data_IF_547534179769
#
_entry.id   IF_547534179769
#
_cell.length_a   1.000
_cell.length_b   1.000
_cell.length_c   1.000
_cell.angle_alpha   90.00
_cell.angle_beta   90.00
_cell.angle_gamma   90.00
#
_symmetry.space_group_name_H-M   'P 1'
#
loop_
_entity.id
_entity.type
_entity.pdbx_description
1 polymer ?
#
# COMPACT_ATOMS: atom_id res chain seq x y z
N UNK A 1 -44.48 -0.13 -8.51
CA UNK A 1 -42.97 -0.51 -8.33
C UNK A 1 -43.29 -1.27 -7.60
N UNK A 2 -43.55 -1.30 -6.07
CA UNK A 2 -43.63 -2.45 -5.57
C UNK A 2 -44.49 -3.33 -5.13
N UNK A 3 -45.68 -3.14 -6.15
CA UNK A 3 -46.35 -4.07 -6.84
C UNK A 3 -45.81 -5.02 -7.64
N UNK A 4 -44.89 -4.61 -8.27
CA UNK A 4 -43.98 -5.49 -9.53
C UNK A 4 -42.81 -6.06 -9.26
N UNK A 5 -42.10 -5.22 -7.86
CA UNK A 5 -41.23 -5.96 -7.45
C UNK A 5 -41.80 -7.15 -6.22
N UNK A 6 -42.83 -7.39 -5.66
CA UNK A 6 -43.67 -8.32 -4.80
C UNK A 6 -43.93 -9.31 -6.25
N UNK A 7 -44.50 -8.81 -7.17
CA UNK A 7 -44.78 -10.03 -8.08
C UNK A 7 -43.61 -11.15 -8.87
N UNK A 8 -42.50 -10.41 -8.41
CA UNK A 8 -41.24 -10.80 -8.89
C UNK A 8 -40.23 -11.31 -7.86
N UNK A 9 -41.08 -11.20 -6.59
CA UNK A 9 -40.48 -11.97 -5.48
C UNK A 9 -39.00 -11.23 -5.30
N UNK A 10 -38.60 -9.91 -5.52
CA UNK A 10 -37.75 -9.35 -5.46
C UNK A 10 -38.05 -8.44 -3.57
N UNK A 11 -36.82 -9.29 -3.24
CA UNK A 11 -37.11 -8.61 -1.48
C UNK A 11 -36.53 -7.30 -1.20
N UNK A 12 -36.49 -6.56 -2.21
CA UNK A 12 -36.02 -4.93 -1.73
C UNK A 12 -35.95 -3.95 -3.12
N UNK A 13 -36.07 -3.00 -2.81
CA UNK A 13 -36.12 -2.02 -4.01
C UNK A 13 -35.04 -1.63 -4.52
N UNK A 14 -34.27 -2.13 -6.35
CA UNK A 14 -32.62 -1.90 -6.21
C UNK A 14 -32.65 -0.90 -6.81
N UNK A 15 -33.39 -0.05 -6.69
CA UNK A 15 -33.46 1.26 -7.19
C UNK A 15 -33.52 2.42 -6.70
N UNK A 16 -33.46 1.96 -4.84
CA UNK A 16 -33.87 3.25 -4.08
C UNK A 16 -32.17 4.06 -3.74
N UNK A 17 -31.33 3.42 -4.50
CA UNK A 17 -29.88 4.27 -3.82
C UNK A 17 -29.47 4.34 -5.66
N UNK A 18 -28.92 6.04 -5.67
CA UNK A 18 -28.02 6.23 -6.56
C UNK A 18 -27.42 5.56 -6.20
N UNK A 19 -26.23 5.65 -5.71
CA UNK A 19 -24.64 5.04 -5.57
C UNK A 19 -24.75 3.81 -4.91
N UNK A 20 -23.47 3.60 -5.77
CA UNK A 20 -23.50 1.94 -5.63
C UNK A 20 -22.30 1.36 -4.41
N UNK A 21 -22.11 2.67 -4.15
CA UNK A 21 -21.31 2.63 -2.19
C UNK A 21 -22.11 2.15 -1.49
N UNK A 22 -23.32 2.85 -1.23
CA UNK A 22 -24.62 2.48 -0.30
C UNK A 22 -25.22 1.85 -0.70
N UNK A 23 -25.54 1.40 -1.79
CA UNK A 23 -26.84 0.13 -2.44
C UNK A 23 -26.49 -1.13 -2.09
N UNK A 24 -27.32 -1.36 -0.90
CA UNK A 24 -27.16 -2.93 -0.18
C UNK A 24 -27.84 -4.13 -0.79
N UNK A 25 -28.68 -3.88 -1.81
CA UNK A 25 -28.60 -4.97 -3.00
C UNK A 25 -27.73 -5.08 -3.71
N UNK A 26 -27.29 -4.35 -4.67
CA UNK A 26 -25.70 -4.38 -5.16
C UNK A 26 -24.82 -4.97 -4.25
N UNK A 27 -24.41 -4.77 -3.40
CA UNK A 27 -23.43 -4.91 -2.38
C UNK A 27 -23.51 -6.98 -2.08
N UNK A 28 -24.97 -6.53 -1.72
CA UNK A 28 -25.26 -8.40 -1.04
C UNK A 28 -25.20 -8.96 -2.22
N UNK A 29 -25.80 -8.79 -3.57
CA UNK A 29 -26.50 -9.60 -4.55
C UNK A 29 -25.51 -10.05 -6.06
N UNK A 30 -24.85 -8.75 -6.40
CA UNK A 30 -24.71 -8.04 -7.88
C UNK A 30 -22.54 -8.15 -7.61
N UNK A 31 -22.41 -8.05 -6.23
CA UNK A 31 -20.53 -7.83 -6.06
C UNK A 31 -20.49 -9.19 -6.60
N UNK A 32 -20.85 -10.51 -6.99
CA UNK A 32 -20.60 -11.79 -6.95
C UNK A 32 -20.86 -12.18 -8.62
N UNK A 33 -22.52 -12.66 -8.71
CA UNK A 33 -23.27 -12.88 -9.69
C UNK A 33 -23.07 -12.46 -10.95
N UNK A 34 -23.46 -10.85 -11.03
CA UNK A 34 -23.68 -10.34 -11.80
C UNK A 34 -22.62 -9.50 -12.56
N UNK A 35 -21.98 -9.51 -14.18
CA UNK A 35 -20.92 -8.79 -14.41
C UNK A 35 -20.90 -8.11 -15.40
N UNK A 36 -20.49 -6.82 -16.20
CA UNK A 36 -20.74 -6.03 -16.96
C UNK A 36 -20.79 -7.28 -18.24
N UNK A 37 -20.80 -7.01 -19.90
CA UNK A 37 -20.90 -8.11 -20.92
C UNK A 37 -19.44 -8.67 -21.29
N UNK A 38 -18.30 -7.00 -20.95
CA UNK A 38 -17.10 -6.90 -20.95
C UNK A 38 -16.42 -6.99 -19.96
N UNK A 39 -16.66 -8.08 -18.70
CA UNK A 39 -16.20 -8.01 -17.64
C UNK A 39 -14.77 -8.75 -17.85
N UNK A 40 -14.80 -9.84 -18.83
CA UNK A 40 -13.74 -10.51 -18.95
C UNK A 40 -12.37 -9.74 -19.48
N UNK A 41 -13.03 -8.85 -20.31
CA UNK A 41 -11.74 -7.50 -21.00
C UNK A 41 -11.48 -6.57 -19.83
N UNK A 42 -11.74 -6.13 -19.31
CA UNK A 42 -11.41 -5.57 -18.15
C UNK A 42 -11.01 -6.06 -17.02
N UNK A 43 -11.77 -7.18 -16.32
CA UNK A 43 -11.09 -7.47 -15.23
C UNK A 43 -9.56 -8.65 -15.34
N UNK A 44 -9.59 -9.55 -17.08
CA UNK A 44 -8.85 -10.36 -16.77
C UNK A 44 -8.42 -10.91 -16.01
N UNK A 45 -7.44 -11.60 -15.68
CA UNK A 45 -6.78 -12.60 -14.53
C UNK A 45 -6.20 -11.89 -13.29
N UNK A 46 -6.12 -12.30 -12.33
CA UNK A 46 -6.04 -12.07 -10.99
C UNK A 46 -4.32 -12.40 -10.94
N UNK A 47 -3.86 -13.78 -11.87
CA UNK A 47 -2.58 -13.94 -11.35
C UNK A 47 -1.70 -13.21 -12.35
N UNK A 48 -2.14 -12.93 -13.41
CA UNK A 48 -1.65 -12.02 -14.91
C UNK A 48 -2.47 -10.56 -14.80
N UNK A 49 -2.34 -9.63 -14.30
CA UNK A 49 -3.27 -8.04 -14.04
C UNK A 49 -2.90 -7.95 -15.45
N UNK A 50 -3.81 -7.58 -16.69
CA UNK A 50 -3.67 -6.54 -17.54
C UNK A 50 -4.03 -5.35 -17.69
N UNK A 51 -3.68 -4.30 -18.22
CA UNK A 51 -4.13 -2.89 -18.72
C UNK A 51 -5.20 -2.86 -19.01
N UNK A 52 -6.48 -2.05 -18.31
CA UNK A 52 -7.63 -1.77 -18.69
C UNK A 52 -8.07 -0.71 -18.67
N UNK A 53 -8.42 0.24 -19.91
CA UNK A 53 -9.00 1.63 -19.16
C UNK A 53 -10.88 1.78 -19.63
N UNK A 54 -11.65 1.66 -18.70
CA UNK A 54 -12.67 2.19 -18.99
C UNK A 54 -13.51 3.88 -19.03
N UNK A 55 -13.99 4.03 -20.03
CA UNK A 55 -14.71 5.06 -20.07
C UNK A 55 -16.18 4.40 -20.03
N UNK A 56 -16.89 5.59 -19.15
CA UNK A 56 -18.74 5.43 -19.15
C UNK A 56 -19.12 6.80 -18.24
N UNK A 57 -20.28 7.20 -18.76
CA UNK A 57 -21.14 8.33 -18.51
C UNK A 57 -21.01 8.52 -16.85
N UNK A 58 -21.36 9.79 -16.61
CA UNK A 58 -22.12 8.99 -14.81
C UNK A 58 -23.31 8.51 -14.80
N UNK A 59 -23.40 7.74 -13.64
CA UNK A 59 -24.30 6.73 -13.67
C UNK A 59 -23.62 5.45 -14.87
N UNK A 60 -23.22 5.66 -15.28
CA UNK A 60 -22.44 3.98 -16.49
C UNK A 60 -22.39 2.42 -15.24
N UNK A 61 -22.33 2.98 -14.07
CA UNK A 61 -21.59 1.79 -13.06
C UNK A 61 -20.03 1.67 -13.24
N UNK A 62 -19.40 2.58 -13.14
CA UNK A 62 -17.73 2.37 -13.02
C UNK A 62 -17.36 2.60 -11.52
N UNK A 63 -18.31 2.79 -10.82
CA UNK A 63 -17.92 2.67 -8.95
C UNK A 63 -18.16 1.54 -8.49
N UNK A 64 -19.67 1.08 -9.62
CA UNK A 64 -20.33 -0.43 -9.29
C UNK A 64 -18.98 -1.10 -9.69
N UNK A 65 -18.49 -1.41 -11.01
CA UNK A 65 -17.53 -2.25 -11.67
C UNK A 65 -16.16 -1.92 -11.26
N UNK A 66 -15.42 -1.30 -10.34
CA UNK A 66 -14.65 -1.22 -9.39
C UNK A 66 -14.88 -2.17 -7.93
N UNK A 67 -15.97 -1.97 -7.26
CA UNK A 67 -16.22 -2.69 -6.17
C UNK A 67 -16.70 -3.87 -5.96
N UNK A 68 -16.84 -4.49 -7.73
CA UNK A 68 -16.87 -5.69 -8.38
C UNK A 68 -15.53 -6.66 -8.89
N UNK A 69 -14.70 -5.70 -8.96
CA UNK A 69 -12.84 -5.92 -9.10
C UNK A 69 -12.28 -6.42 -7.76
N UNK A 70 -12.35 -5.31 -7.26
CA UNK A 70 -12.09 -5.43 -5.58
C UNK A 70 -12.58 -6.69 -4.94
N UNK A 71 -13.87 -6.75 -4.95
CA UNK A 71 -13.88 -7.89 -4.47
C UNK A 71 -13.63 -8.81 -5.16
N UNK A 72 -13.39 -9.29 -6.16
CA UNK A 72 -12.85 -10.03 -7.15
C UNK A 72 -11.27 -10.78 -6.70
N UNK A 73 -10.28 -9.54 -6.62
CA UNK A 73 -9.42 -9.73 -5.89
C UNK A 73 -9.05 -10.05 -4.50
N UNK A 74 -10.12 -10.02 -3.63
CA UNK A 74 -10.63 -10.11 -2.33
C UNK A 74 -10.72 -11.72 -2.14
N UNK A 75 -11.43 -12.30 -3.19
CA UNK A 75 -11.80 -13.90 -3.22
C UNK A 75 -10.53 -14.26 -3.77
N UNK A 76 -10.07 -14.00 -4.68
CA UNK A 76 -8.50 -14.86 -5.36
C UNK A 76 -7.82 -15.01 -4.35
N UNK A 77 -7.50 -13.92 -3.30
CA UNK A 77 -6.44 -13.74 -2.46
C UNK A 77 -6.56 -14.89 -1.31
N UNK A 78 -7.99 -14.62 -1.31
CA UNK A 78 -9.00 -15.94 0.47
C UNK A 78 -8.49 -17.53 -0.51
N UNK A 79 -8.87 -18.00 -1.31
CA UNK A 79 -9.08 -19.13 -1.62
C UNK A 79 -7.17 -19.41 -2.40
N UNK A 80 -6.42 -18.10 -3.06
CA UNK A 80 -4.71 -18.50 -2.72
C UNK A 80 -3.92 -18.63 -1.21
N UNK A 81 -4.71 -18.45 -0.22
CA UNK A 81 -4.21 -18.37 0.56
C UNK A 81 -4.69 -19.81 1.46
N UNK A 82 -5.55 -20.49 1.38
CA UNK A 82 -5.90 -21.79 1.52
C UNK A 82 -5.01 -22.89 2.04
N UNK A 83 -4.93 -23.73 2.17
CA UNK A 83 -4.09 -25.03 2.39
C UNK A 83 -3.29 -25.52 1.27
N UNK A 84 -4.23 -25.55 0.12
CA UNK A 84 -4.37 -25.58 -1.41
C UNK A 84 -3.83 -24.64 -2.22
N UNK A 85 -3.25 -23.69 -1.45
CA UNK A 85 -3.00 -22.38 -1.96
C UNK A 85 -1.56 -22.41 -3.19
N UNK A 86 -2.04 -22.73 -4.28
CA UNK A 86 -0.45 -22.48 -5.37
C UNK A 86 -0.23 -21.12 -6.12
N UNK A 87 -1.48 -20.19 -5.90
CA UNK A 87 -1.51 -19.15 -6.66
C UNK A 87 -1.35 -18.19 -6.04
N UNK A 88 -0.53 -17.04 -6.95
CA UNK A 88 0.06 -15.95 -6.20
C UNK A 88 -1.13 -14.76 -6.07
N UNK A 89 -1.11 -14.16 -4.57
CA UNK A 89 -1.88 -13.30 -4.02
C UNK A 89 -1.83 -11.82 -5.07
N UNK A 90 -3.29 -11.22 -5.51
CA UNK A 90 -2.94 -10.02 -5.94
C UNK A 90 -2.99 -9.17 -4.76
N UNK A 91 -2.21 -8.04 -5.07
CA UNK A 91 -1.91 -6.87 -4.37
C UNK A 91 -2.73 -5.21 -5.00
N UNK A 92 -3.90 -5.13 -4.21
CA UNK A 92 -5.03 -4.37 -4.86
C UNK A 92 -4.28 -2.48 -4.09
N UNK A 93 -4.13 -1.61 -5.08
CA UNK A 93 -4.26 0.14 -4.75
C UNK A 93 -5.37 0.81 -5.44
N UNK A 94 -6.01 1.16 -4.36
CA UNK A 94 -7.33 1.79 -4.67
C UNK A 94 -6.98 3.52 -4.59
N UNK A 95 -6.83 4.13 -5.83
CA UNK A 95 -6.81 6.08 -5.64
C UNK A 95 -8.21 5.93 -6.22
N UNK A 96 -8.80 6.88 -5.50
CA UNK A 96 -10.14 7.60 -5.92
C UNK A 96 -9.98 8.82 -5.65
N UNK A 97 -10.09 8.55 -3.78
CA UNK A 97 -9.80 10.47 -3.29
C UNK A 97 -8.63 11.09 -3.55
N UNK A 98 -8.56 11.77 -4.26
CA UNK A 98 -7.44 12.93 -4.99
C UNK A 98 -7.30 14.24 -4.05
N UNK A 99 -8.68 14.45 -3.63
CA UNK A 99 -8.43 15.80 -2.07
C UNK A 99 -7.35 15.53 -1.47
N UNK A 100 -6.94 14.54 -0.59
CA UNK A 100 -5.72 14.46 0.63
C UNK A 100 -3.88 14.68 -0.83
N UNK A 101 -3.86 14.43 -1.63
CA UNK A 101 -2.60 14.82 -2.35
C UNK A 101 -2.68 15.81 -2.85
N UNK A 102 -4.12 16.65 -3.64
CA UNK A 102 -3.84 18.14 -3.74
C UNK A 102 -3.50 18.81 -2.68
N UNK A 103 -4.26 18.98 -1.72
CA UNK A 103 -3.99 19.43 -0.48
C UNK A 103 -2.77 19.78 -0.04
N UNK A 104 -1.75 18.53 0.21
CA UNK A 104 -0.84 18.97 0.78
C UNK A 104 0.55 19.24 -0.57
N UNK A 105 0.14 19.47 -1.60
CA UNK A 105 0.90 20.00 -3.07
C UNK A 105 0.33 21.38 -2.85
N UNK A 106 -0.51 21.33 -2.57
CA UNK A 106 -0.69 23.06 -2.55
C UNK A 106 -0.26 23.76 -1.45
N UNK A 107 -0.09 23.09 -0.70
CA UNK A 107 0.53 22.99 1.09
C UNK A 107 2.13 23.57 0.96
N UNK A 108 2.66 22.94 -0.17
CA UNK A 108 4.06 22.75 -0.47
C UNK A 108 4.26 23.68 -1.24
N UNK A 109 3.68 24.09 -2.01
CA UNK A 109 3.77 25.08 -3.34
C UNK A 109 3.39 26.36 -3.06
N UNK A 110 3.24 26.50 -2.07
CA UNK A 110 2.52 28.24 -1.41
C UNK A 110 1.11 28.10 -1.44
N UNK A 111 1.17 28.57 -0.01
CA UNK A 111 -0.26 29.27 0.16
C UNK A 111 -1.17 30.18 -0.35
N UNK A 112 -0.15 31.03 -0.89
CA UNK A 112 -1.02 32.45 -1.21
C UNK A 112 -1.07 32.13 -3.41
N UNK A 113 -0.68 30.70 -3.86
CA UNK A 113 -0.68 30.80 -5.21
C UNK A 113 -2.45 30.56 -5.69
N UNK A 114 -3.03 30.92 -6.59
CA UNK A 114 -4.36 30.76 -7.06
C UNK A 114 -4.52 28.89 -7.43
N UNK A 115 -5.10 28.73 -6.75
CA UNK A 115 -5.42 26.94 -6.89
C UNK A 115 -4.92 26.66 -8.35
N UNK A 116 -6.14 27.14 -9.26
CA UNK A 116 -5.84 26.56 -10.76
C UNK A 116 -4.32 26.85 -10.99
N UNK A 117 -3.80 28.03 -10.91
CA UNK A 117 -2.41 27.87 -11.50
C UNK A 117 -1.18 26.67 -10.74
N UNK A 118 -2.06 26.29 -9.57
CA UNK A 118 -1.19 25.40 -8.84
C UNK A 118 -1.27 23.75 -9.48
N UNK A 119 -2.99 23.74 -9.99
CA UNK A 119 -3.26 22.44 -10.15
C UNK A 119 -1.96 22.15 -11.94
N UNK A 120 -1.70 23.66 -12.55
CA UNK A 120 -1.22 23.38 -13.84
C UNK A 120 0.37 22.52 -13.73
N UNK A 121 0.47 22.52 -12.71
CA UNK A 121 1.76 22.04 -12.67
C UNK A 121 1.68 20.66 -11.62
N UNK A 122 0.15 19.89 -11.62
CA UNK A 122 0.05 18.57 -11.24
C UNK A 122 0.44 17.55 -12.61
N UNK A 123 1.32 16.85 -12.51
CA UNK A 123 1.44 15.42 -13.77
C UNK A 123 1.08 14.45 -13.20
N UNK A 124 2.00 13.83 -14.50
CA UNK A 124 1.62 12.34 -14.29
C UNK A 124 2.73 11.86 -13.15
N UNK A 125 3.90 12.53 -12.98
CA UNK A 125 4.32 11.54 -12.17
C UNK A 125 4.07 12.13 -10.29
N UNK A 126 3.21 12.88 -10.28
CA UNK A 126 2.93 13.32 -9.01
C UNK A 126 1.78 12.34 -8.74
N UNK A 127 0.57 12.01 -9.64
CA UNK A 127 0.27 10.68 -8.96
C UNK A 127 0.81 9.12 -8.74
N UNK A 128 1.74 9.07 -9.57
CA UNK A 128 2.76 7.71 -9.39
C UNK A 128 3.21 8.02 -7.92
N UNK A 129 3.20 9.20 -7.68
CA UNK A 129 3.94 9.16 -5.85
C UNK A 129 2.43 9.26 -5.07
N UNK A 130 1.71 9.86 -6.00
CA UNK A 130 0.05 9.50 -4.72
C UNK A 130 -0.14 7.76 -4.58
N UNK A 131 -0.31 7.20 -5.68
CA UNK A 131 0.14 5.49 -6.03
C UNK A 131 1.14 4.64 -5.23
N UNK A 132 2.31 5.46 -5.34
CA UNK A 132 3.50 4.81 -4.66
C UNK A 132 3.04 4.86 -3.21
N UNK A 133 2.91 6.32 -3.00
CA UNK A 133 2.21 6.20 -1.02
C UNK A 133 1.44 5.63 -0.26
N UNK A 134 0.54 5.58 -1.30
CA UNK A 134 -0.98 4.38 -0.83
C UNK A 134 -0.07 2.89 -0.95
N UNK A 135 0.70 2.59 -2.03
CA UNK A 135 1.06 1.11 -2.10
C UNK A 135 1.87 1.10 -0.59
N UNK A 136 3.13 1.83 -0.87
CA UNK A 136 3.97 1.35 0.85
C UNK A 136 3.77 1.58 1.85
N UNK A 137 2.83 2.77 2.30
CA UNK A 137 1.88 2.64 3.16
C UNK A 137 1.43 1.35 3.51
N UNK A 138 0.54 0.83 2.72
CA UNK A 138 -0.48 -0.57 3.33
C UNK A 138 0.66 -1.07 3.65
N UNK A 139 1.71 -1.87 2.10
CA UNK A 139 2.50 -3.00 2.11
C UNK A 139 3.21 -2.80 3.55
N UNK A 140 4.05 -1.46 4.10
CA UNK A 140 4.55 -1.35 5.51
C UNK A 140 3.60 -1.93 6.58
N UNK A 141 2.09 -1.50 6.72
CA UNK A 141 1.04 -1.87 7.90
C UNK A 141 0.76 -3.09 7.64
N UNK A 142 0.66 -3.80 6.40
CA UNK A 142 0.76 -5.56 6.44
C UNK A 142 2.15 -6.10 7.08
N UNK A 143 3.07 -5.54 6.71
CA UNK A 143 4.27 -6.50 7.21
C UNK A 143 4.12 -5.84 8.78
N UNK A 144 4.31 -5.08 8.82
CA UNK A 144 3.77 -4.74 10.48
C UNK A 144 3.52 -5.32 11.13
N UNK A 145 2.21 -5.02 10.96
CA UNK A 145 0.68 -6.04 11.98
C UNK A 145 0.31 -7.35 11.72
N UNK A 146 1.83 -7.85 10.63
CA UNK A 146 1.61 -9.62 10.53
C UNK A 146 1.44 -10.02 11.70
N UNK A 147 0.78 -10.85 12.03
CA UNK A 147 1.30 -12.44 13.45
C UNK A 147 1.95 -13.25 12.48
N UNK A 148 3.28 -13.43 13.03
CA UNK A 148 4.19 -14.37 12.84
C UNK A 148 3.41 -16.10 12.25
N UNK A 149 2.05 -15.80 12.65
CA UNK A 149 1.46 -17.00 11.87
C UNK A 149 0.77 -17.16 10.75
N UNK A 150 0.59 -16.21 9.92
CA UNK A 150 -0.37 -15.57 8.86
C UNK A 150 0.82 -15.70 7.69
N UNK A 151 1.15 -16.26 6.52
CA UNK A 151 1.64 -16.40 5.71
C UNK A 151 1.49 -15.68 4.81
N UNK A 152 2.09 -15.09 3.88
CA UNK A 152 2.29 -14.10 2.86
C UNK A 152 2.78 -14.93 1.42
N UNK A 153 1.97 -16.06 0.89
CA UNK A 153 2.98 -16.89 -0.17
C UNK A 153 2.69 -18.18 0.36
N UNK A 154 3.65 -19.24 -0.17
CA UNK A 154 3.65 -20.75 0.47
C UNK A 154 3.50 -21.24 1.48
N UNK A 155 2.99 -20.45 2.56
CA UNK A 155 3.06 -21.53 3.52
C UNK A 155 4.61 -21.32 5.06
N UNK A 156 5.51 -20.56 3.88
CA UNK A 156 6.92 -20.63 4.44
C UNK A 156 7.28 -19.10 5.01
N UNK A 157 7.64 -19.34 6.40
CA UNK A 157 8.14 -18.41 6.99
C UNK A 157 9.74 -17.97 6.05
N UNK A 158 9.44 -17.69 4.97
CA UNK A 158 10.58 -16.87 3.79
C UNK A 158 11.37 -15.82 4.91
N UNK A 159 12.33 -16.10 5.12
CA UNK A 159 13.06 -14.65 5.77
C UNK A 159 13.42 -14.00 4.33
N UNK A 160 13.27 -12.49 4.41
CA UNK A 160 13.44 -11.65 3.51
C UNK A 160 15.16 -11.60 2.83
N UNK A 161 14.90 -11.73 1.40
CA UNK A 161 16.08 -12.00 0.80
C UNK A 161 16.79 -10.64 1.34
N UNK A 162 18.21 -10.21 1.69
CA UNK A 162 18.87 -9.08 1.72
C UNK A 162 18.35 -8.28 0.36
N UNK A 163 19.03 -8.03 -0.90
CA UNK A 163 18.06 -7.27 -1.75
C UNK A 163 16.81 -6.91 -1.10
N UNK A 164 15.40 -7.97 -1.37
CA UNK A 164 14.19 -7.36 -0.91
C UNK A 164 14.37 -6.70 0.51
N UNK A 165 14.56 -6.88 1.16
CA UNK A 165 14.79 -6.56 2.29
C UNK A 165 15.52 -4.49 2.30
N UNK A 166 16.46 -4.34 1.52
CA UNK A 166 16.75 -3.24 1.49
C UNK A 166 15.70 -2.23 0.63
N UNK A 167 15.14 -2.85 -0.36
CA UNK A 167 14.37 -2.32 -1.08
C UNK A 167 12.94 -1.77 -0.72
N UNK A 168 12.69 -2.96 -0.16
CA UNK A 168 11.25 -2.23 0.81
C UNK A 168 12.02 -1.46 1.91
N UNK A 169 12.80 -1.24 2.63
CA UNK A 169 13.42 -0.29 2.96
C UNK A 169 13.37 1.54 2.70
N UNK A 170 14.33 1.46 1.36
CA UNK A 170 14.30 2.65 0.33
C UNK A 170 12.94 2.69 0.03
N UNK A 171 11.99 1.92 -0.60
CA UNK A 171 10.23 2.58 -0.73
C UNK A 171 9.84 3.10 0.64
N UNK A 172 9.95 2.49 1.71
CA UNK A 172 9.29 3.03 3.09
C UNK A 172 9.81 4.41 3.58
N UNK A 173 11.33 4.50 3.31
CA UNK A 173 12.02 5.72 3.23
C UNK A 173 11.28 7.16 2.57
N UNK A 174 11.24 6.58 1.73
CA UNK A 174 10.64 7.71 0.29
C UNK A 174 9.15 7.87 0.68
N UNK A 175 8.29 6.58 0.83
CA UNK A 175 6.83 7.11 0.34
C UNK A 175 5.87 5.98 1.47
N UNK A 176 6.63 5.95 3.14
CA UNK A 176 5.82 5.94 3.76
C UNK A 176 5.40 6.49 4.54
N UNK A 177 3.72 7.26 4.52
CA UNK A 177 3.04 8.56 4.85
C UNK A 177 2.19 7.98 5.83
N UNK A 178 2.06 7.50 6.69
CA UNK A 178 1.48 6.71 7.67
C UNK A 178 1.03 7.46 8.88
N UNK A 179 -0.24 8.07 9.05
CA UNK A 179 -0.79 9.08 10.44
C UNK A 179 -0.70 8.32 11.66
N UNK A 180 -0.82 6.80 11.67
CA UNK A 180 -1.24 6.20 12.67
C UNK A 180 0.14 6.04 14.09
N UNK A 181 1.64 6.31 13.70
CA UNK A 181 2.59 6.07 13.93
C UNK A 181 3.63 7.00 13.72
N UNK A 182 4.66 7.97 14.38
CA UNK A 182 5.79 8.25 14.42
C UNK A 182 6.59 7.42 13.02
N UNK A 183 7.17 8.57 12.17
CA UNK A 183 8.31 7.58 11.45
C UNK A 183 9.39 7.13 12.05
N UNK A 184 9.88 7.37 13.21
CA UNK A 184 11.09 6.53 13.99
C UNK A 184 10.90 5.46 13.98
N UNK A 185 9.32 5.07 14.86
CA UNK A 185 8.98 4.14 15.23
C UNK A 185 9.02 2.84 14.52
N UNK A 186 7.93 3.19 13.49
CA UNK A 186 7.72 2.52 12.84
C UNK A 186 8.50 2.27 11.91
N UNK A 187 9.64 2.46 11.48
CA UNK A 187 10.63 2.51 10.74
C UNK A 187 11.36 1.49 11.40
N UNK A 188 11.58 1.27 12.45
CA UNK A 188 12.09 0.42 13.52
C UNK A 188 11.54 -0.71 13.12
N UNK A 189 10.26 -0.71 13.82
CA UNK A 189 9.57 -1.84 13.69
C UNK A 189 9.58 -2.72 11.91
N UNK A 190 9.50 -2.11 11.15
CA UNK A 190 9.91 -2.26 9.91
C UNK A 190 11.14 -3.16 9.42
N UNK A 191 12.31 -2.46 10.10
CA UNK A 191 13.37 -2.99 9.76
C UNK A 191 14.06 -4.34 10.61
N UNK A 192 12.96 -4.36 12.01
CA UNK A 192 12.94 -5.93 12.75
C UNK A 192 12.68 -6.69 11.99
N UNK A 193 11.34 -6.57 11.53
CA UNK A 193 10.45 -7.44 10.38
C UNK A 193 11.16 -7.97 9.28
N UNK A 194 11.68 -7.17 8.69
CA UNK A 194 12.43 -7.50 7.29
C UNK A 194 13.51 -8.17 7.39
N UNK A 195 14.27 -8.08 8.66
CA UNK A 195 15.50 -8.62 9.47
C UNK A 195 16.78 -7.47 8.26
N UNK A 196 16.69 -5.86 8.13
CA UNK A 196 17.37 -5.18 7.54
C UNK A 196 17.99 -4.70 8.90
N UNK A 197 19.16 -5.82 9.20
CA UNK A 197 20.10 -5.14 10.09
C UNK A 197 21.22 -3.84 9.99
N UNK A 198 20.61 -2.39 10.51
CA UNK A 198 21.95 -1.58 10.24
C UNK A 198 23.57 -1.95 10.44
N UNK A 199 23.69 -3.60 11.21
CA UNK A 199 25.09 -3.96 11.58
C UNK A 199 26.22 -3.40 10.81
N UNK A 200 25.93 -3.58 9.36
CA UNK A 200 27.06 -3.09 8.22
C UNK A 200 27.04 -1.46 8.12
N UNK A 201 26.20 -0.79 8.23
CA UNK A 201 25.85 0.50 8.02
C UNK A 201 26.41 1.41 9.25
N UNK A 202 26.56 0.46 10.94
CA UNK A 202 27.38 1.09 11.63
C UNK A 202 28.68 0.70 11.66
N UNK A 203 29.44 0.23 11.21
CA UNK A 203 31.15 -0.71 11.39
C UNK A 203 31.80 1.02 10.86
N UNK A 204 31.33 2.11 10.31
CA UNK A 204 32.05 3.21 10.35
C UNK A 204 32.26 3.66 11.33
N UNK A 205 31.55 3.74 12.25
CA UNK A 205 30.99 4.66 13.51
C UNK A 205 31.80 3.91 14.40
N UNK A 206 31.62 2.51 14.68
CA UNK A 206 32.17 1.36 15.34
C UNK A 206 33.84 1.59 15.19
N UNK A 207 34.30 2.19 14.08
CA UNK A 207 35.81 1.93 13.67
C UNK A 207 36.42 3.82 14.27
N UNK A 208 35.27 4.55 13.95
CA UNK A 208 35.54 5.85 14.13
C UNK A 208 35.98 5.17 16.03
N UNK A 209 34.87 5.28 16.52
CA UNK A 209 35.04 4.73 18.01
C UNK A 209 35.89 4.05 18.77
N UNK A 210 36.35 2.95 17.95
CA UNK A 210 37.94 2.07 18.79
C UNK A 210 39.21 2.84 17.89
N UNK A 211 39.11 3.88 16.44
CA UNK A 211 40.31 5.21 16.47
C UNK A 211 40.55 5.94 17.38
N UNK A 212 38.87 6.40 17.93
CA UNK A 212 39.11 7.47 18.98
C UNK A 212 39.84 6.87 20.46
N UNK A 213 39.49 5.71 20.89
CA UNK A 213 39.89 5.04 21.85
C UNK A 213 41.41 4.91 22.14
N UNK A 214 42.40 4.59 20.83
CA UNK A 214 42.82 4.00 20.36
C UNK A 214 44.22 5.62 20.64
N UNK A 215 43.43 6.43 20.13
CA UNK A 215 44.30 7.80 19.79
C UNK A 215 44.28 7.84 22.30
N UNK A 216 43.37 7.87 22.18
CA UNK A 216 43.13 8.53 23.78
C UNK A 216 44.34 7.61 24.80
N UNK A 217 44.36 6.09 24.35
CA UNK A 217 45.04 5.39 25.10
C UNK A 217 46.68 5.71 24.99
N UNK A 218 47.06 6.08 23.25
CA UNK A 218 47.98 5.92 23.04
C UNK A 218 48.63 7.60 23.56
N UNK A 219 47.74 8.65 23.58
CA UNK A 219 48.38 9.85 24.49
C UNK A 219 48.50 9.54 25.99
N UNK A 220 47.78 9.17 26.18
CA UNK A 220 47.56 8.53 27.51
C UNK A 220 49.17 7.71 28.46
N UNK A 221 49.75 6.42 27.67
CA UNK A 221 50.95 5.92 27.43
C UNK A 221 52.04 7.12 27.30
N UNK A 222 52.19 7.78 26.72
CA UNK A 222 53.27 8.60 25.74
C UNK A 222 52.90 9.52 27.19
N UNK A 223 52.29 10.05 27.93
CA UNK A 223 52.34 11.05 29.28
C UNK A 223 52.79 10.25 30.61
N UNK A 224 52.40 8.71 30.08
CA UNK A 224 52.95 8.64 31.39
C UNK A 224 54.63 8.03 31.35
N UNK A 225 54.90 7.75 30.07
CA UNK A 225 56.05 7.46 29.68
C UNK A 225 57.53 8.74 29.62
N UNK A 226 57.00 10.21 30.11
CA UNK A 226 57.39 11.05 29.84
C UNK A 226 57.38 11.56 31.04
N UNK A 227 57.09 11.47 31.95
CA UNK A 227 56.99 11.10 33.53
C UNK A 227 57.52 10.62 34.69
N UNK A 228 58.46 9.39 33.95
CA UNK A 228 59.04 8.29 34.79
C UNK A 228 60.56 8.88 33.91
#
# INVERSE_FOLDING_TARGET
>A
IQEFLEHHGIAGNPFAEEDAQNDTVFKRTCLESTFHPGWDKIYGSPEDPSTSIVFGEKGAGKTALKLQMVRQFELHNETSRGPEGNKKPSFVVIYDDFNPFLDRFVSRIGRNRPLGKSLDHWKLWDHMDAILSLAVTQLVSAIIHRSKAEPVGDGKSHSWSVPHARDIALLAALYDQSTAETFPSRWRKLRWRVGYGSVLGRWPTFLGLVSTVLFIAAVATSFTRDNI
#
